data_IF_064891238391
#
_entry.id   IF_064891238391
#
_cell.length_a   1.000
_cell.length_b   1.000
_cell.length_c   1.000
_cell.angle_alpha   90.00
_cell.angle_beta   90.00
_cell.angle_gamma   90.00
#
_symmetry.space_group_name_H-M   'P 1'
#
loop_
_entity.id
_entity.type
_entity.pdbx_description
1 polymer ?
#
# COMPACT_ATOMS: atom_id res chain seq x y z
N UNK A 1 -14.32 0.12 4.00
CA UNK A 1 -13.76 -0.95 5.25
C UNK A 1 -12.69 -1.62 3.99
N UNK A 2 -11.67 -1.82 5.04
CA UNK A 2 -10.81 -2.29 4.41
C UNK A 2 -10.64 -3.55 3.88
N UNK A 3 -10.12 -3.81 2.67
CA UNK A 3 -10.24 -5.29 2.34
C UNK A 3 -9.45 -6.65 2.88
N UNK A 4 -9.48 -7.44 3.54
CA UNK A 4 -8.88 -8.03 4.36
C UNK A 4 -8.71 -9.85 3.81
N UNK A 5 -7.77 -10.29 4.21
CA UNK A 5 -7.45 -11.52 3.99
C UNK A 5 -7.86 -12.57 5.01
N UNK A 6 -8.34 -13.42 4.96
CA UNK A 6 -9.04 -14.53 5.73
C UNK A 6 -7.67 -15.54 5.62
N UNK A 7 -7.36 -16.08 6.86
CA UNK A 7 -5.83 -16.64 7.46
C UNK A 7 -7.52 -18.04 7.93
N UNK A 8 -7.01 -18.93 7.78
CA UNK A 8 -7.50 -20.61 8.26
C UNK A 8 -6.23 -21.50 8.85
N UNK A 9 -5.82 -21.73 9.98
CA UNK A 9 -4.92 -21.94 10.55
C UNK A 9 -5.24 -23.60 10.18
N UNK A 10 -4.46 -24.65 10.69
CA UNK A 10 -4.67 -26.10 10.88
C UNK A 10 -5.94 -26.21 12.23
N UNK A 11 -5.56 -25.53 13.37
CA UNK A 11 -6.78 -25.21 14.05
C UNK A 11 -7.04 -24.06 14.42
N UNK A 12 -8.31 -23.53 15.47
CA UNK A 12 -9.18 -22.34 15.78
C UNK A 12 -9.80 -22.09 14.69
N UNK A 13 -10.31 -20.72 14.76
CA UNK A 13 -11.34 -19.96 13.77
C UNK A 13 -10.37 -19.08 12.98
N UNK A 14 -11.28 -18.77 12.06
CA UNK A 14 -10.16 -18.11 11.17
C UNK A 14 -10.21 -16.83 11.47
N UNK A 15 -8.96 -15.98 10.95
CA UNK A 15 -8.06 -15.06 11.25
C UNK A 15 -8.35 -13.87 9.79
N UNK A 16 -8.55 -12.37 10.24
CA UNK A 16 -8.84 -11.88 9.54
C UNK A 16 -8.07 -10.37 9.61
N UNK A 17 -7.02 -10.94 8.48
CA UNK A 17 -5.62 -10.05 8.27
C UNK A 17 -5.23 -9.67 6.99
N UNK A 18 -4.76 -8.61 7.06
CA UNK A 18 -3.82 -8.10 5.38
C UNK A 18 -2.62 -9.44 5.94
N UNK A 19 -2.41 -10.16 4.77
CA UNK A 19 -1.20 -11.07 4.21
C UNK A 19 0.10 -9.81 3.78
N UNK A 20 1.19 -9.50 4.01
CA UNK A 20 2.15 -8.41 3.53
C UNK A 20 3.37 -9.18 2.93
N UNK A 21 3.58 -10.06 3.21
CA UNK A 21 5.04 -10.75 3.17
C UNK A 21 4.40 -12.53 3.42
N UNK A 22 5.74 -13.42 2.45
CA UNK A 22 5.99 -14.62 2.82
C UNK A 22 7.34 -14.96 2.97
N UNK A 23 8.31 -15.03 3.83
CA UNK A 23 9.70 -15.43 3.98
C UNK A 23 10.19 -16.26 5.10
N UNK A 24 11.12 -16.66 5.03
CA UNK A 24 11.73 -17.16 5.77
C UNK A 24 10.43 -18.75 6.36
N UNK A 25 10.22 -19.59 5.45
CA UNK A 25 8.44 -20.29 6.00
C UNK A 25 7.88 -19.62 6.80
N UNK A 26 7.40 -18.35 6.79
CA UNK A 26 6.36 -17.68 7.80
C UNK A 26 5.65 -16.43 6.65
N UNK A 27 4.08 -16.92 7.33
CA UNK A 27 3.30 -15.41 6.42
C UNK A 27 3.32 -14.06 7.62
N UNK A 28 3.97 -13.22 7.18
CA UNK A 28 3.84 -11.71 7.58
C UNK A 28 2.18 -11.35 7.37
N UNK A 29 1.17 -11.04 8.74
CA UNK A 29 0.01 -10.55 8.41
C UNK A 29 0.13 -9.30 9.35
N UNK A 30 -0.75 -8.05 9.35
CA UNK A 30 -1.09 -6.80 9.72
C UNK A 30 -2.71 -7.13 9.66
N UNK A 31 -3.43 -7.06 11.60
CA UNK A 31 -4.73 -6.54 11.56
C UNK A 31 -4.90 -5.82 11.53
N UNK A 32 -6.34 -5.36 12.02
CA UNK A 32 -6.73 -3.84 11.74
C UNK A 32 -6.26 -3.04 13.01
N UNK A 33 -5.77 -3.46 13.81
CA UNK A 33 -5.06 -2.89 14.91
C UNK A 33 -3.50 -2.25 14.41
N UNK A 34 -3.38 -2.16 13.48
CA UNK A 34 -1.76 -2.16 12.50
C UNK A 34 -0.74 -3.06 13.11
N UNK A 35 -1.09 -4.14 14.33
CA UNK A 35 0.11 -5.23 15.24
C UNK A 35 0.25 -6.45 13.76
N UNK A 36 1.68 -6.33 13.54
CA UNK A 36 1.99 -7.36 12.37
C UNK A 36 2.05 -8.48 13.64
N UNK A 37 1.73 -9.89 12.74
CA UNK A 37 1.70 -10.97 13.24
C UNK A 37 2.48 -12.10 12.38
N UNK A 38 3.47 -13.11 12.95
CA UNK A 38 4.12 -14.05 11.80
C UNK A 38 2.96 -15.13 11.96
N UNK A 39 3.03 -16.10 11.19
CA UNK A 39 2.49 -17.44 11.22
C UNK A 39 3.26 -18.39 10.41
N UNK A 40 3.83 -19.33 11.37
CA UNK A 40 4.71 -20.22 10.21
C UNK A 40 3.80 -21.02 9.32
N UNK A 41 3.99 -21.30 8.20
CA UNK A 41 3.37 -21.67 6.63
C UNK A 41 2.72 -22.95 7.64
N UNK A 42 3.69 -23.73 7.82
CA UNK A 42 2.90 -25.35 8.56
C UNK A 42 1.68 -24.85 9.05
N UNK A 43 1.33 -24.18 9.63
CA UNK A 43 0.69 -23.81 10.42
C UNK A 43 0.01 -22.92 9.66
N UNK A 44 -0.44 -22.63 8.88
CA UNK A 44 -1.66 -22.38 7.60
C UNK A 44 -1.96 -23.42 6.77
N UNK A 45 -3.21 -23.80 6.85
CA UNK A 45 -4.02 -24.60 5.67
C UNK A 45 -4.68 -23.83 4.68
N UNK A 46 -5.02 -22.44 4.94
CA UNK A 46 -5.43 -22.25 3.24
C UNK A 46 -5.29 -20.34 4.09
N UNK A 47 -5.32 -19.81 2.55
CA UNK A 47 -5.56 -18.15 2.76
C UNK A 47 -6.17 -18.03 1.59
N UNK A 48 -7.45 -17.16 1.99
CA UNK A 48 -8.84 -16.59 0.29
C UNK A 48 -7.76 -15.50 0.76
N UNK A 49 -7.05 -14.77 -0.55
CA UNK A 49 -7.07 -13.13 -0.09
C UNK A 49 -8.31 -12.51 -1.35
N UNK A 50 -8.71 -11.37 -0.56
CA UNK A 50 -9.19 -10.49 -0.50
C UNK A 50 -9.16 -9.94 -2.86
N UNK A 51 -10.13 -10.23 -3.26
CA UNK A 51 -10.15 -10.09 -4.94
C UNK A 51 -10.15 -8.48 -4.67
N UNK A 52 -9.76 -7.74 -4.20
CA UNK A 52 -9.87 -6.28 -4.23
C UNK A 52 -8.09 -6.05 -4.95
N UNK A 53 -7.69 -7.13 -5.53
CA UNK A 53 -6.43 -7.28 -6.30
C UNK A 53 -5.14 -6.84 -5.44
N UNK A 54 -4.77 -8.23 -4.51
CA UNK A 54 -3.45 -8.08 -4.54
C UNK A 54 -2.85 -8.27 -5.47
N UNK A 55 -1.84 -7.67 -5.95
CA UNK A 55 -0.36 -7.88 -6.63
C UNK A 55 0.78 -8.69 -5.63
N UNK A 56 1.43 -9.37 -6.21
CA UNK A 56 2.55 -10.15 -5.63
C UNK A 56 3.83 -10.55 -6.55
N UNK A 57 5.21 -9.82 -5.70
CA UNK A 57 5.96 -10.67 -6.36
C UNK A 57 6.54 -12.08 -5.85
N UNK A 58 6.62 -12.62 -6.48
CA UNK A 58 6.65 -14.12 -5.85
C UNK A 58 8.64 -14.23 -6.53
N UNK A 59 9.44 -14.17 -5.77
CA UNK A 59 10.57 -14.80 -5.67
C UNK A 59 10.69 -16.21 -5.45
N UNK A 60 11.06 -16.76 -6.71
CA UNK A 60 11.81 -18.39 -7.06
C UNK A 60 12.39 -18.92 -7.31
N UNK A 61 12.98 -19.84 -6.94
CA UNK A 61 14.62 -20.63 -7.07
C UNK A 61 14.84 -21.07 -8.49
N UNK A 62 13.78 -21.11 -9.13
CA UNK A 62 13.43 -21.85 -10.50
C UNK A 62 13.57 -20.59 -11.72
N UNK A 63 12.32 -19.93 -11.40
CA UNK A 63 12.26 -18.83 -12.53
C UNK A 63 12.42 -17.29 -12.11
N UNK A 64 13.12 -17.04 -11.10
CA UNK A 64 13.73 -15.86 -10.55
C UNK A 64 12.54 -14.87 -9.90
N UNK A 65 12.00 -13.61 -10.52
CA UNK A 65 10.98 -12.87 -9.60
C UNK A 65 10.08 -13.44 -10.69
N UNK A 66 8.65 -13.55 -10.33
CA UNK A 66 7.46 -13.52 -10.94
C UNK A 66 6.18 -12.92 -10.36
N UNK A 67 5.58 -12.01 -11.44
CA UNK A 67 3.94 -11.09 -11.06
C UNK A 67 2.97 -11.74 -11.13
N UNK A 68 2.00 -11.65 -10.56
CA UNK A 68 0.82 -12.03 -10.57
C UNK A 68 -0.08 -11.49 -9.23
N UNK A 69 -1.41 -11.77 -9.50
CA UNK A 69 -2.87 -11.74 -8.79
C UNK A 69 -3.16 -12.80 -7.60
N UNK A 70 -2.39 -13.48 -6.51
CA UNK A 70 -2.80 -14.36 -5.53
C UNK A 70 -4.18 -13.82 -5.54
N UNK A 71 -4.77 -15.56 -5.79
CA UNK A 71 -6.31 -15.97 -5.42
C UNK A 71 -6.46 -16.42 -4.19
N UNK A 72 -5.49 -17.44 -4.01
CA UNK A 72 -5.60 -18.64 -3.12
C UNK A 72 -4.19 -18.85 -2.24
N UNK A 73 -4.00 -19.31 -1.04
CA UNK A 73 -2.86 -20.31 -0.53
C UNK A 73 -3.41 -21.34 0.07
N UNK A 74 -3.08 -22.27 -0.68
CA UNK A 74 -3.72 -23.83 -0.08
C UNK A 74 -3.07 -24.98 -0.52
N UNK A 75 -2.87 -26.09 -0.33
CA UNK A 75 -1.90 -27.54 0.03
C UNK A 75 -1.34 -26.82 -0.63
N UNK A 76 -0.16 -25.90 0.02
CA UNK A 76 1.56 -26.06 0.01
C UNK A 76 1.87 -24.75 -1.22
N UNK A 77 0.82 -24.58 -1.92
CA UNK A 77 0.88 -23.39 -3.24
C UNK A 77 0.28 -22.58 -3.22
N UNK A 78 0.65 -21.73 -3.86
CA UNK A 78 -0.21 -20.14 -3.96
C UNK A 78 -0.82 -20.27 -5.16
N UNK A 79 -2.01 -20.10 -5.74
CA UNK A 79 -2.80 -19.92 -6.23
C UNK A 79 -2.42 -18.39 -7.26
N UNK A 80 -2.34 -18.22 -8.45
CA UNK A 80 -2.00 -16.80 -8.85
C UNK A 80 -2.31 -16.57 -10.20
N UNK A 81 -2.89 -15.64 -10.64
CA UNK A 81 -3.43 -15.16 -11.78
C UNK A 81 -2.49 -14.35 -12.40
N UNK A 82 -1.57 -14.75 -13.41
CA UNK A 82 -0.87 -13.56 -14.31
C UNK A 82 -1.52 -13.45 -15.43
N UNK A 83 -0.95 -12.87 -16.25
CA UNK A 83 -0.65 -12.58 -17.77
C UNK A 83 -1.32 -13.46 -18.88
N UNK A 84 -0.79 -14.17 -18.00
CA UNK A 84 -0.51 -15.70 -19.10
C UNK A 84 -1.78 -16.56 -18.44
N UNK A 85 -2.68 -16.14 -17.46
CA UNK A 85 -4.05 -16.96 -17.24
C UNK A 85 -3.16 -17.62 -16.07
N UNK A 86 -3.99 -18.40 -15.28
CA UNK A 86 -3.32 -19.39 -13.88
C UNK A 86 -2.43 -19.96 -13.74
N UNK A 87 -1.94 -20.14 -12.43
CA UNK A 87 -0.62 -20.24 -12.27
C UNK A 87 -0.64 -20.97 -10.69
N UNK A 88 0.07 -21.71 -10.25
CA UNK A 88 0.59 -22.43 -8.93
C UNK A 88 2.05 -22.18 -8.60
N UNK A 89 2.54 -21.65 -7.69
CA UNK A 89 3.79 -21.80 -6.85
C UNK A 89 4.06 -22.33 -5.74
N UNK A 90 4.10 -23.69 -6.22
CA UNK A 90 4.34 -24.29 -4.50
C UNK A 90 5.36 -23.91 -3.78
N UNK A 91 5.12 -23.50 -2.69
CA UNK A 91 6.13 -23.47 -1.11
C UNK A 91 7.50 -23.64 -1.30
N UNK A 92 7.99 -25.21 -2.09
CA UNK A 92 9.16 -25.77 -2.16
C UNK A 92 9.91 -24.30 -2.70
N UNK A 93 9.69 -23.83 -3.91
CA UNK A 93 10.20 -23.04 -4.85
C UNK A 93 10.30 -21.74 -4.76
N UNK A 94 9.10 -21.34 -3.77
CA UNK A 94 8.95 -19.51 -3.61
C UNK A 94 10.17 -19.63 -2.63
N UNK A 95 10.84 -18.68 -2.52
CA UNK A 95 12.00 -18.08 -1.49
C UNK A 95 11.53 -17.26 -0.50
N UNK A 96 10.33 -16.34 -1.69
CA UNK A 96 9.60 -14.81 -1.13
C UNK A 96 8.52 -14.79 -2.29
N UNK A 97 7.51 -14.06 -1.11
CA UNK A 97 6.53 -13.13 -1.83
C UNK A 97 5.87 -11.88 -0.70
N UNK A 98 5.93 -11.18 -1.88
CA UNK A 98 5.78 -9.74 -1.79
C UNK A 98 4.61 -9.10 -1.66
N UNK A 99 3.29 -9.66 -1.04
CA UNK A 99 1.91 -9.30 -1.47
C UNK A 99 1.66 -7.76 -1.45
N UNK A 100 1.68 -7.12 -2.34
CA UNK A 100 1.07 -5.89 -2.64
C UNK A 100 0.03 -5.58 -2.90
N UNK A 101 -0.98 -5.26 -1.89
CA UNK A 101 -2.38 -5.26 -1.61
C UNK A 101 -2.78 -4.25 -2.74
N UNK A 102 -3.09 -4.58 -4.42
CA UNK A 102 -3.93 -3.30 -5.04
C UNK A 102 -5.00 -2.84 -4.61
N UNK A 103 -4.25 -1.66 -4.23
CA UNK A 103 -4.93 -0.37 -3.22
C UNK A 103 -5.81 0.19 -4.81
N UNK A 104 -6.93 -0.11 -4.85
CA UNK A 104 -8.21 0.46 -5.77
C UNK A 104 -7.31 2.31 -6.01
N UNK A 105 -7.03 2.53 -7.09
CA UNK A 105 -6.36 3.83 -7.38
C UNK A 105 -5.20 4.34 -6.74
N UNK A 106 -4.02 4.10 -7.54
CA UNK A 106 -3.14 4.50 -7.08
C UNK A 106 -2.66 5.76 -6.62
N UNK A 107 -3.90 6.75 -7.09
CA UNK A 107 -3.61 7.95 -6.82
C UNK A 107 -5.23 8.11 -6.83
N UNK A 108 -5.56 8.63 -5.70
CA UNK A 108 -7.13 8.94 -5.42
C UNK A 108 -7.43 10.07 -4.71
N UNK A 109 -8.69 11.09 -4.83
CA UNK A 109 -8.92 12.12 -4.62
C UNK A 109 -9.79 11.84 -3.12
N UNK A 110 -8.82 11.44 -1.65
CA UNK A 110 -10.04 11.34 -0.79
C UNK A 110 -10.84 12.12 -0.19
N UNK A 111 -10.76 13.82 -0.43
CA UNK A 111 -11.29 14.51 0.56
C UNK A 111 -11.36 15.70 -0.58
N UNK A 112 -12.52 17.04 -0.65
CA UNK A 112 -12.85 18.41 -1.04
C UNK A 112 -13.06 19.13 -0.17
N UNK A 113 -12.51 20.18 0.59
CA UNK A 113 -13.20 21.14 1.19
C UNK A 113 -13.36 20.32 2.53
N UNK A 114 -14.24 19.31 2.97
CA UNK A 114 -14.86 18.89 4.31
C UNK A 114 -13.22 18.21 4.74
N UNK A 115 -12.96 18.45 6.20
CA UNK A 115 -12.86 17.04 7.12
C UNK A 115 -12.17 16.02 6.18
N UNK A 116 -11.03 15.30 6.53
CA UNK A 116 -10.81 14.08 6.01
C UNK A 116 -9.61 13.15 7.36
N UNK A 117 -10.22 12.15 7.38
CA UNK A 117 -9.11 11.28 8.43
C UNK A 117 -8.33 10.37 7.04
N UNK A 118 -7.04 11.04 7.37
CA UNK A 118 -5.93 10.78 6.79
C UNK A 118 -5.64 9.41 6.79
N UNK A 119 -6.24 8.76 8.23
CA UNK A 119 -5.46 7.29 8.80
C UNK A 119 -5.98 6.12 7.86
N UNK A 120 -7.52 6.72 7.27
CA UNK A 120 -8.48 5.94 6.64
C UNK A 120 -8.04 5.63 5.51
N UNK A 121 -7.21 6.43 5.01
CA UNK A 121 -6.61 6.10 3.36
C UNK A 121 -4.80 5.80 3.15
N UNK A 122 -4.32 5.69 4.36
CA UNK A 122 -3.29 5.19 4.32
C UNK A 122 -3.12 4.70 3.68
N UNK A 123 -2.68 3.56 2.35
CA UNK A 123 -2.16 2.37 1.65
C UNK A 123 -0.96 1.79 2.72
N UNK A 124 -1.39 1.15 4.07
CA UNK A 124 -0.57 0.29 4.91
C UNK A 124 -0.18 -0.80 3.72
N UNK A 125 1.40 -0.90 4.20
CA UNK A 125 2.00 -1.90 3.53
C UNK A 125 3.04 -1.00 2.12
N UNK A 126 2.59 0.14 2.02
CA UNK A 126 3.26 0.92 0.81
C UNK A 126 3.58 2.41 1.36
N UNK A 127 4.08 2.90 0.55
CA UNK A 127 4.67 4.97 0.74
C UNK A 127 2.99 4.99 0.74
N UNK A 128 2.87 5.86 1.29
CA UNK A 128 1.61 7.22 1.15
C UNK A 128 2.28 8.62 1.25
N UNK A 129 1.89 9.40 0.10
CA UNK A 129 1.69 10.64 -0.68
C UNK A 129 0.41 11.38 -0.21
N UNK A 130 0.38 12.35 0.75
CA UNK A 130 -1.21 12.48 0.77
C UNK A 130 -0.39 14.20 0.16
N UNK A 131 -1.28 14.58 -1.08
CA UNK A 131 -1.21 15.68 -2.04
C UNK A 131 -2.36 16.55 -1.54
N UNK A 132 -1.40 17.87 -0.61
CA UNK A 132 -3.15 18.91 -0.61
C UNK A 132 -2.63 20.35 -1.51
N UNK A 133 -3.75 20.21 -2.56
CA UNK A 133 -3.67 20.72 -3.79
C UNK A 133 -5.05 21.82 -3.59
N UNK A 134 -4.66 22.92 -4.63
CA UNK A 134 -5.85 23.49 -5.01
C UNK A 134 -6.17 23.44 -6.67
N UNK A 135 -7.23 23.73 -7.32
CA UNK A 135 -7.14 24.00 -9.21
C UNK A 135 -6.43 25.31 -9.31
N UNK A 136 -6.61 26.49 -8.67
CA UNK A 136 -5.89 27.48 -8.71
C UNK A 136 -4.72 27.69 -8.64
N UNK A 137 -4.14 26.46 -7.76
CA UNK A 137 -2.48 26.87 -7.39
C UNK A 137 -1.73 26.01 -8.45
N UNK A 138 -0.54 27.05 -9.21
CA UNK A 138 0.38 27.37 -10.12
C UNK A 138 1.04 26.03 -9.44
N UNK A 139 2.11 26.05 -8.74
CA UNK A 139 3.03 25.33 -8.26
C UNK A 139 2.53 24.12 -8.04
N UNK A 140 0.83 24.02 -7.38
CA UNK A 140 0.47 22.35 -7.29
C UNK A 140 0.35 21.53 -8.83
N UNK A 141 0.09 22.57 -9.85
CA UNK A 141 0.10 22.09 -11.46
C UNK A 141 1.05 21.30 -11.85
N UNK A 142 2.25 21.77 -11.34
CA UNK A 142 3.74 21.31 -11.38
C UNK A 142 3.70 19.97 -11.01
N UNK A 143 4.01 19.81 -9.83
CA UNK A 143 4.13 18.73 -8.75
C UNK A 143 3.34 17.39 -8.86
N UNK A 144 2.20 17.92 -9.46
CA UNK A 144 0.78 16.67 -8.90
C UNK A 144 1.11 15.59 -9.99
N UNK A 145 1.98 16.18 -11.14
CA UNK A 145 1.75 14.85 -12.46
C UNK A 145 2.88 14.09 -12.17
N UNK A 146 4.52 15.29 -11.27
CA UNK A 146 4.96 13.88 -11.04
C UNK A 146 4.84 12.85 -9.83
N UNK A 147 3.78 13.60 -8.90
CA UNK A 147 3.64 12.25 -7.86
C UNK A 147 2.87 11.56 -8.30
N UNK A 148 2.12 11.77 -9.39
CA UNK A 148 1.14 10.52 -10.16
C UNK A 148 1.70 9.88 -11.10
N UNK A 149 2.89 10.37 -11.50
CA UNK A 149 3.91 9.37 -12.18
C UNK A 149 4.88 8.68 -11.59
N UNK A 150 5.15 8.88 -10.47
CA UNK A 150 5.80 7.71 -9.05
C UNK A 150 4.68 6.67 -8.87
N UNK A 151 3.44 7.42 -8.37
CA UNK A 151 2.39 6.26 -8.23
C UNK A 151 2.49 5.31 -9.41
N UNK A 152 2.43 5.61 -10.44
CA UNK A 152 1.67 4.61 -11.46
C UNK A 152 3.23 3.72 -12.06
N UNK A 153 4.18 4.15 -11.71
CA UNK A 153 5.50 3.50 -12.45
C UNK A 153 6.10 2.83 -11.03
N UNK A 154 5.56 3.12 -9.48
CA UNK A 154 6.58 2.06 -8.09
C UNK A 154 5.13 1.90 -8.01
N UNK A 155 5.16 0.81 -7.63
CA UNK A 155 3.76 -0.13 -7.02
C UNK A 155 4.08 0.00 -5.50
N UNK A 156 5.13 0.71 -4.94
CA UNK A 156 5.23 0.61 -3.40
C UNK A 156 4.89 2.07 -3.16
N UNK A 157 3.87 2.86 -4.19
CA UNK A 157 3.70 4.43 -3.87
C UNK A 157 2.70 4.31 -4.21
N UNK A 158 1.88 5.43 -3.16
CA UNK A 158 0.67 5.49 -3.09
C UNK A 158 0.14 6.83 -3.19
N UNK A 159 -0.52 8.08 -3.99
CA UNK A 159 -0.78 9.50 -4.36
C UNK A 159 -2.07 9.20 -3.15
N UNK A 160 -2.55 10.23 -2.38
CA UNK A 160 -3.98 10.54 -1.71
C UNK A 160 -3.74 12.06 -1.96
N UNK A 161 -4.97 11.98 -2.69
CA UNK A 161 -4.90 13.71 -3.00
C UNK A 161 -6.27 14.18 -2.14
N UNK A 162 -5.84 15.77 -1.56
CA UNK A 162 -6.79 16.42 -0.55
C UNK A 162 -7.13 17.80 -1.53
N UNK A 163 -8.01 17.89 -2.40
CA UNK A 163 -8.39 19.50 -2.68
C UNK A 163 -8.68 20.39 -1.52
N UNK A 164 -8.23 21.32 -1.28
CA UNK A 164 -8.67 22.78 -0.22
C UNK A 164 -9.42 23.18 -0.61
N UNK A 165 -10.01 23.35 -1.78
CA UNK A 165 -10.70 24.45 -2.65
C UNK A 165 -10.73 25.98 -2.33
N UNK A 166 -10.09 26.20 -1.06
CA UNK A 166 -9.73 27.31 -0.79
C UNK A 166 -9.47 27.74 0.80
N UNK A 167 -8.70 28.59 1.26
CA UNK A 167 -7.83 28.79 2.59
C UNK A 167 -9.27 28.60 3.76
N UNK A 168 -10.01 28.75 3.89
CA UNK A 168 -11.25 28.88 4.59
C UNK A 168 -11.60 27.77 4.79
N UNK A 169 -11.39 26.87 4.58
CA UNK A 169 -12.22 25.30 3.98
C UNK A 169 -12.10 24.24 5.62
N UNK A 170 -12.72 23.57 5.91
CA UNK A 170 -12.48 23.04 7.35
C UNK A 170 -11.38 21.82 7.14
N UNK A 171 -10.89 21.40 5.84
CA UNK A 171 -9.51 20.36 5.93
C UNK A 171 -8.27 20.92 6.11
N UNK A 172 -8.05 22.65 5.48
CA UNK A 172 -7.09 23.30 5.94
C UNK A 172 -7.09 23.43 7.50
N UNK A 173 -8.16 23.94 8.24
CA UNK A 173 -8.43 24.33 9.62
C UNK A 173 -7.81 22.87 10.30
N UNK A 174 -7.94 21.50 9.95
CA UNK A 174 -8.00 20.15 10.50
C UNK A 174 -6.67 20.29 10.25
N UNK A 175 -5.82 20.07 9.26
CA UNK A 175 -4.45 19.60 9.22
C UNK A 175 -3.47 21.15 8.77
N UNK A 176 -4.04 22.01 9.77
CA UNK A 176 -3.11 23.25 9.97
C UNK A 176 -2.35 23.19 8.55
N UNK A 177 -3.24 23.69 7.47
CA UNK A 177 -2.66 24.00 6.35
C UNK A 177 -2.15 25.50 5.91
N UNK A 178 -0.81 26.38 6.30
CA UNK A 178 -0.86 27.24 5.62
C UNK A 178 -0.02 27.48 4.56
N UNK A 179 0.16 26.87 3.25
CA UNK A 179 1.07 26.51 2.05
C UNK A 179 0.73 25.37 1.47
N UNK A 180 0.38 25.34 -0.02
CA UNK A 180 0.12 24.44 -0.68
C UNK A 180 1.29 24.93 -1.97
N UNK A 181 2.03 23.63 -2.83
CA UNK A 181 1.43 22.41 -2.48
C UNK A 181 1.99 22.07 -0.88
N UNK A 182 1.54 21.25 -0.06
CA UNK A 182 2.24 20.56 0.69
C UNK A 182 1.91 19.14 0.91
N UNK A 183 2.98 18.24 0.60
CA UNK A 183 3.08 16.76 0.94
C UNK A 183 3.37 16.14 1.65
N UNK A 184 2.67 15.16 2.11
CA UNK A 184 2.53 14.40 3.70
C UNK A 184 3.33 12.94 3.25
N UNK A 185 4.44 12.96 3.63
CA UNK A 185 5.11 11.62 2.91
C UNK A 185 4.97 10.60 4.64
N UNK A 186 4.26 9.31 4.08
CA UNK A 186 4.05 8.39 5.37
C UNK A 186 4.27 6.88 4.94
N UNK A 187 4.99 6.56 5.56
CA UNK A 187 6.11 5.19 5.58
C UNK A 187 5.08 4.01 5.13
N UNK A 188 5.23 2.95 4.96
CA UNK A 188 4.33 1.20 5.25
C UNK A 188 3.63 1.01 6.43
N UNK A 189 4.61 1.67 7.26
CA UNK A 189 3.58 1.72 8.57
C UNK A 189 2.69 2.65 8.69
N UNK A 190 2.11 3.41 7.77
CA UNK A 190 1.72 4.72 8.32
C UNK A 190 2.02 5.74 9.57
N UNK A 191 3.55 5.50 9.50
CA UNK A 191 3.62 7.13 9.97
C UNK A 191 4.19 7.73 9.28
N UNK A 192 3.89 9.31 9.93
CA UNK A 192 4.58 10.52 8.80
C UNK A 192 6.15 10.60 9.05
N UNK A 193 6.80 10.48 8.28
CA UNK A 193 8.19 10.45 7.85
C UNK A 193 8.51 11.91 7.66
N UNK A 194 7.67 12.74 6.74
CA UNK A 194 7.74 14.08 6.58
C UNK A 194 7.45 15.19 5.69
N UNK A 195 7.24 16.35 5.94
CA UNK A 195 6.01 17.22 4.84
C UNK A 195 7.34 17.86 3.88
N UNK A 196 6.79 17.85 3.07
CA UNK A 196 7.10 18.91 1.90
C UNK A 196 6.44 20.05 1.56
N UNK A 197 6.81 21.36 1.47
CA UNK A 197 5.82 22.17 1.21
C UNK A 197 7.07 23.13 -0.21
N UNK A 198 5.68 23.28 -0.83
CA UNK A 198 6.53 23.60 -2.53
C UNK A 198 6.47 22.38 -3.24
N UNK A 199 6.75 23.21 -4.64
CA UNK A 199 7.18 21.64 -5.33
C UNK A 199 8.46 21.38 -5.54
N UNK A 200 8.70 20.90 -4.56
CA UNK A 200 10.28 20.12 -4.47
C UNK A 200 10.02 18.80 -4.35
N UNK A 201 10.25 18.29 -5.81
CA UNK A 201 10.35 16.98 -6.02
C UNK A 201 11.71 16.25 -5.12
N UNK A 202 12.80 16.40 -5.44
CA UNK A 202 14.02 15.78 -5.36
C UNK A 202 13.22 15.68 -3.29
N UNK A 203 13.33 16.56 -2.46
CA UNK A 203 12.67 16.26 -1.16
C UNK A 203 11.75 15.11 -0.79
N UNK A 204 10.72 15.18 -1.76
CA UNK A 204 9.39 14.28 -1.63
C UNK A 204 10.28 13.39 -2.12
N UNK A 205 10.93 12.88 -3.03
CA UNK A 205 11.57 11.86 -3.63
C UNK A 205 12.91 11.32 -2.55
N UNK A 206 13.53 11.91 -1.59
CA UNK A 206 14.27 11.29 -0.33
C UNK A 206 13.59 11.16 0.54
N UNK A 207 12.61 11.34 1.00
CA UNK A 207 11.47 11.19 2.01
C UNK A 207 10.64 9.75 1.51
N UNK A 208 10.15 9.76 0.46
CA UNK A 208 10.35 8.39 -0.37
C UNK A 208 11.38 7.56 0.03
N UNK A 209 12.26 7.60 -0.30
CA UNK A 209 13.24 6.42 0.11
C UNK A 209 13.31 6.40 1.54
N UNK A 210 13.61 7.25 2.40
CA UNK A 210 13.49 7.00 3.87
C UNK A 210 12.14 6.51 3.96
N UNK A 211 10.99 6.70 3.84
CA UNK A 211 9.65 5.79 3.91
C UNK A 211 9.67 3.94 3.64
N UNK A 212 9.98 4.23 2.69
CA UNK A 212 11.10 2.66 2.41
C UNK A 212 11.77 1.85 2.92
N UNK A 213 12.61 2.48 3.66
CA UNK A 213 13.76 1.64 4.22
C UNK A 213 13.34 1.57 5.86
N UNK A 214 12.39 2.46 6.46
CA UNK A 214 12.00 2.50 7.51
C UNK A 214 10.60 1.66 7.94
N UNK A 215 9.97 1.04 6.98
CA UNK A 215 9.26 -0.02 7.68
C UNK A 215 9.92 -1.25 7.78
#
# INVERSE_FOLDING_TARGET
MGSADTLQLNSGSPITATVTKYANRAFETRGADGKTTSYPASNVRRIAFDQSSPRAKFTTRTTGVQEGSPVAFENGAFQVTTGAGAKQFPLIFVESAAFVADRGQQVELIGRASQVDISKHLALGNVTLVDFYADWCGPCKQISPTLEQMAKTDPEIAVRKIDIVNWGTPVVKQHNIHAIPQINVYNRAGKLVGTVIGPDVEKVQRFVKQAKAGG
#
